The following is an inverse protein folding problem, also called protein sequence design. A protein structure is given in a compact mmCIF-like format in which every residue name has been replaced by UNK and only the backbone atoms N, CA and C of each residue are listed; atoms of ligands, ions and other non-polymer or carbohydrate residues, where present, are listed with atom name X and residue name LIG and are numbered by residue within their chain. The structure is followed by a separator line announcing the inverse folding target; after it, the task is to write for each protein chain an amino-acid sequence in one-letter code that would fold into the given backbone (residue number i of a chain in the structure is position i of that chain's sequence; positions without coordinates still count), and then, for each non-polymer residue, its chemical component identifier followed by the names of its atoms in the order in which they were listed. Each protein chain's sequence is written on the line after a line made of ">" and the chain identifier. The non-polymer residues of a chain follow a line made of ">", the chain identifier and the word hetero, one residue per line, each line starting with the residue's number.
data_IF_230691044577
#
_entry.id   IF_230691044577
#
_cell.length_a   1.000
_cell.length_b   1.000
_cell.length_c   1.000
_cell.angle_alpha   90.00
_cell.angle_beta   90.00
_cell.angle_gamma   90.00
#
_symmetry.space_group_name_H-M   'P 1'
#
loop_
_entity.id
_entity.type
_entity.pdbx_description
1 polymer ?
#
# COMPACT_ATOMS: atom_id res chain seq x y z
N UNK A 1 -44.00 -9.57 -12.54
CA UNK A 1 -43.63 -10.70 -12.09
C UNK A 1 -43.89 -11.97 -12.78
N UNK A 2 -42.63 -13.09 -13.26
CA UNK A 2 -43.01 -13.71 -14.33
C UNK A 2 -41.84 -14.87 -13.42
N UNK A 3 -42.29 -15.86 -12.73
CA UNK A 3 -41.67 -17.20 -12.67
C UNK A 3 -41.65 -17.86 -13.92
N UNK A 4 -39.99 -18.00 -14.53
CA UNK A 4 -39.59 -19.23 -15.19
C UNK A 4 -38.91 -20.24 -14.53
N UNK A 5 -39.61 -21.69 -14.28
CA UNK A 5 -38.87 -23.44 -13.85
C UNK A 5 -37.73 -23.22 -14.39
N UNK A 6 -36.52 -23.67 -13.85
CA UNK A 6 -35.80 -25.01 -13.85
C UNK A 6 -36.10 -25.83 -15.00
N UNK A 7 -34.86 -26.28 -15.64
CA UNK A 7 -34.28 -27.67 -16.02
C UNK A 7 -32.95 -27.46 -15.73
N UNK A 8 -32.70 -28.46 -14.26
CA UNK A 8 -30.89 -29.09 -14.69
C UNK A 8 -31.00 -30.16 -15.11
N UNK A 9 -29.71 -29.94 -16.04
CA UNK A 9 -28.91 -31.15 -16.83
C UNK A 9 -28.06 -31.86 -16.22
N UNK A 10 -28.42 -32.97 -15.68
CA UNK A 10 -27.10 -33.53 -14.93
C UNK A 10 -25.83 -34.56 -16.25
N UNK A 11 -24.97 -34.27 -16.54
CA UNK A 11 -24.06 -35.40 -17.07
C UNK A 11 -23.07 -35.56 -16.83
N UNK A 12 -22.67 -37.15 -16.61
CA UNK A 12 -22.29 -37.80 -15.07
C UNK A 12 -21.04 -38.85 -16.21
N UNK A 13 -19.95 -38.73 -15.90
CA UNK A 13 -19.13 -40.30 -16.42
C UNK A 13 -18.58 -40.44 -17.50
N UNK A 14 -17.36 -40.21 -17.73
CA UNK A 14 -16.21 -41.84 -17.86
C UNK A 14 -15.07 -41.60 -17.64
N UNK A 15 -14.51 -42.07 -16.87
CA UNK A 15 -12.32 -42.08 -16.94
C UNK A 15 -12.55 -43.48 -17.52
N UNK A 16 -11.01 -43.22 -18.21
CA UNK A 16 -9.74 -44.54 -18.64
C UNK A 16 -8.36 -44.26 -19.04
N UNK A 17 -7.20 -43.87 -17.83
CA UNK A 17 -6.31 -44.78 -17.71
C UNK A 17 -4.94 -44.75 -19.16
N UNK A 18 -3.84 -44.33 -17.80
CA UNK A 18 -2.83 -44.37 -18.57
C UNK A 18 -2.06 -44.55 -19.93
N UNK A 19 -1.44 -43.90 -19.99
CA UNK A 19 0.68 -44.55 -20.27
C UNK A 19 0.98 -43.43 -19.18
N UNK A 20 2.56 -44.91 -19.03
CA UNK A 20 3.71 -44.35 -18.08
C UNK A 20 4.78 -44.18 -19.28
N UNK A 21 5.53 -43.30 -18.88
CA UNK A 21 6.99 -42.82 -19.51
C UNK A 21 7.91 -42.58 -19.35
N UNK A 22 9.19 -43.17 -17.87
CA UNK A 22 10.12 -42.37 -17.47
C UNK A 22 11.30 -41.80 -18.36
N UNK A 23 11.45 -40.74 -17.83
CA UNK A 23 12.68 -40.06 -19.23
C UNK A 23 12.87 -38.66 -18.23
N UNK A 24 14.31 -38.80 -17.16
CA UNK A 24 15.27 -38.16 -16.73
C UNK A 24 15.35 -36.70 -16.44
N UNK A 25 15.94 -37.03 -15.18
CA UNK A 25 16.18 -35.46 -14.86
C UNK A 25 17.54 -35.11 -15.72
N UNK A 26 17.65 -33.59 -16.19
CA UNK A 26 18.37 -32.38 -16.33
C UNK A 26 17.65 -31.03 -16.06
N UNK A 27 18.75 -30.62 -14.74
CA UNK A 27 19.47 -28.76 -14.83
C UNK A 27 18.05 -27.82 -15.30
N UNK A 28 18.02 -27.16 -14.26
CA UNK A 28 17.56 -25.88 -14.29
C UNK A 28 18.55 -25.17 -15.24
N UNK A 29 18.06 -24.39 -16.25
CA UNK A 29 18.30 -23.30 -16.72
C UNK A 29 17.62 -21.95 -16.53
N UNK A 30 18.34 -21.11 -16.36
CA UNK A 30 17.52 -19.16 -15.95
C UNK A 30 16.95 -19.05 -17.50
N UNK A 31 16.45 -18.34 -17.64
CA UNK A 31 16.02 -17.36 -18.59
C UNK A 31 16.89 -16.02 -18.25
N UNK A 32 17.50 -15.53 -19.15
CA UNK A 32 18.24 -14.48 -19.31
C UNK A 32 17.47 -12.96 -19.18
N UNK A 33 17.40 -12.03 -18.85
CA UNK A 33 17.12 -11.11 -18.78
C UNK A 33 17.14 -10.02 -20.13
N UNK A 34 15.53 -10.20 -20.73
CA UNK A 34 15.72 -8.72 -21.79
C UNK A 34 15.62 -7.66 -21.36
N UNK A 35 16.24 -6.68 -21.44
CA UNK A 35 16.36 -5.29 -21.24
C UNK A 35 16.02 -4.47 -22.69
N UNK A 36 14.67 -3.80 -22.27
CA UNK A 36 14.43 -3.08 -23.15
C UNK A 36 14.74 -1.47 -23.39
N UNK A 37 15.58 -1.00 -24.27
CA UNK A 37 16.46 -0.25 -24.74
C UNK A 37 15.17 0.96 -24.99
N UNK A 38 15.23 2.56 -24.51
CA UNK A 38 14.83 3.77 -24.73
C UNK A 38 13.41 4.11 -24.94
N UNK A 39 12.94 5.31 -23.84
CA UNK A 39 11.84 5.98 -24.39
C UNK A 39 12.30 7.17 -23.67
N UNK A 40 11.82 8.31 -24.22
CA UNK A 40 12.32 9.61 -23.84
C UNK A 40 12.03 9.75 -22.22
N UNK A 41 12.94 10.44 -22.28
CA UNK A 41 12.96 10.82 -20.14
C UNK A 41 12.47 12.32 -20.61
N UNK A 42 11.04 12.14 -20.13
CA UNK A 42 10.22 13.54 -20.11
C UNK A 42 11.09 13.95 -18.72
N UNK A 43 11.46 15.77 -18.62
CA UNK A 43 12.75 16.26 -17.86
C UNK A 43 11.08 16.71 -16.76
N UNK A 44 11.21 16.25 -15.89
CA UNK A 44 10.50 16.45 -14.30
C UNK A 44 11.27 18.00 -13.84
N UNK A 45 10.66 18.68 -13.78
CA UNK A 45 10.42 20.14 -13.27
C UNK A 45 11.38 19.94 -11.90
N UNK A 46 12.74 20.56 -11.71
CA UNK A 46 13.45 20.58 -10.49
C UNK A 46 12.49 21.17 -9.46
N UNK A 47 12.51 20.41 -7.89
CA UNK A 47 11.58 20.66 -6.79
C UNK A 47 12.59 21.60 -6.10
N UNK A 48 11.80 22.96 -5.92
CA UNK A 48 12.82 23.80 -5.24
C UNK A 48 12.93 22.77 -3.30
N UNK A 49 14.76 23.09 -3.08
CA UNK A 49 14.81 22.76 -1.75
C UNK A 49 14.35 23.47 -0.41
N UNK A 50 13.71 22.56 0.45
CA UNK A 50 12.57 23.14 1.59
C UNK A 50 13.35 23.78 2.90
N UNK A 51 14.06 24.81 2.91
CA UNK A 51 14.59 25.53 4.23
C UNK A 51 13.84 25.50 5.49
N UNK A 52 14.14 25.65 6.52
CA UNK A 52 13.57 24.79 7.84
C UNK A 52 13.29 26.31 8.45
N UNK A 53 12.18 26.52 8.28
CA UNK A 53 11.52 27.86 9.22
C UNK A 53 10.15 27.04 9.77
N UNK A 54 9.70 27.38 10.69
CA UNK A 54 8.33 26.83 12.05
C UNK A 54 7.47 26.29 10.94
N UNK A 55 7.62 25.01 11.49
CA UNK A 55 6.80 23.82 10.66
C UNK A 55 5.27 24.43 10.36
N UNK A 56 5.42 25.20 8.50
CA UNK A 56 3.63 25.03 8.40
C UNK A 56 3.27 23.91 8.53
N UNK A 57 1.81 24.73 8.75
CA UNK A 57 0.32 23.84 8.50
C UNK A 57 0.41 22.80 7.89
N UNK A 58 0.30 21.86 7.94
CA UNK A 58 0.07 20.55 6.59
C UNK A 58 -1.29 19.76 7.48
N UNK A 59 -2.13 19.64 5.86
CA UNK A 59 -3.46 18.88 5.72
C UNK A 59 -2.95 17.04 4.74
N UNK A 60 -3.28 16.38 5.22
CA UNK A 60 -2.89 15.52 4.72
C UNK A 60 -4.18 14.14 4.02
N UNK A 61 -4.74 14.45 2.76
CA UNK A 61 -6.21 14.26 2.23
C UNK A 61 -5.69 12.56 2.14
N UNK A 62 -6.20 11.60 2.45
CA UNK A 62 -6.38 9.62 2.16
C UNK A 62 -7.08 9.93 1.32
N UNK A 63 -7.05 8.97 -0.13
CA UNK A 63 -8.02 9.10 -1.21
C UNK A 63 -7.96 7.73 -1.71
N UNK A 64 -8.77 7.23 -1.90
CA UNK A 64 -9.08 5.81 -3.32
C UNK A 64 -9.09 6.83 -4.68
N UNK A 65 -8.57 6.32 -5.64
CA UNK A 65 -8.74 6.93 -6.81
C UNK A 65 -8.91 5.88 -7.79
N UNK A 66 -9.38 6.07 -8.92
CA UNK A 66 -9.53 5.14 -9.97
C UNK A 66 -9.05 5.94 -11.36
N UNK A 67 -8.76 4.61 -12.02
CA UNK A 67 -7.62 4.57 -13.08
C UNK A 67 -8.61 4.32 -14.54
N UNK A 68 -9.02 4.45 -15.64
CA UNK A 68 -9.95 4.64 -16.30
C UNK A 68 -9.30 3.57 -17.54
N UNK A 69 -9.68 2.16 -18.17
CA UNK A 69 -9.17 1.58 -18.92
C UNK A 69 -10.68 1.37 -20.08
N UNK A 70 -9.82 1.30 -21.16
CA UNK A 70 -11.29 0.70 -22.43
C UNK A 70 -11.21 -0.56 -22.68
N UNK A 71 -12.79 -0.82 -22.09
CA UNK A 71 -13.23 -1.88 -22.42
C UNK A 71 -13.56 -2.98 -23.93
N UNK A 72 -13.87 -3.87 -24.12
CA UNK A 72 -14.18 -4.52 -25.12
C UNK A 72 -15.08 -3.84 -26.05
N UNK A 73 -16.07 -3.25 -25.10
CA UNK A 73 -17.39 -2.34 -26.15
C UNK A 73 -17.04 -1.22 -26.43
N UNK A 74 -15.67 -0.77 -26.33
CA UNK A 74 -14.97 0.53 -26.09
C UNK A 74 -15.52 1.64 -25.36
N UNK A 75 -16.22 0.92 -24.24
CA UNK A 75 -16.69 2.31 -23.20
C UNK A 75 -15.60 2.26 -22.11
N UNK A 76 -15.06 3.04 -21.06
CA UNK A 76 -13.82 3.54 -20.18
C UNK A 76 -14.57 2.47 -19.28
N UNK A 77 -13.65 1.62 -18.92
CA UNK A 77 -14.26 0.74 -16.98
C UNK A 77 -13.13 1.57 -16.17
N UNK A 78 -13.93 2.18 -14.79
CA UNK A 78 -12.83 2.67 -14.16
C UNK A 78 -12.22 1.03 -13.04
N UNK A 79 -11.42 1.16 -12.89
CA UNK A 79 -10.50 0.46 -12.23
C UNK A 79 -10.15 1.70 -11.18
N UNK A 80 -9.74 0.60 -9.84
CA UNK A 80 -8.70 1.25 -8.69
C UNK A 80 -7.45 1.48 -8.90
N UNK A 81 -6.93 2.28 -8.86
CA UNK A 81 -5.78 3.22 -9.16
C UNK A 81 -4.69 3.15 -7.54
N UNK A 82 -3.44 3.66 -7.56
CA UNK A 82 -2.56 3.79 -6.50
C UNK A 82 -3.23 4.05 -5.31
N UNK A 83 -3.07 3.91 -4.36
CA UNK A 83 -3.43 4.86 -2.88
C UNK A 83 -3.02 6.36 -3.20
N UNK A 84 -3.66 7.33 -2.97
CA UNK A 84 -3.22 8.87 -2.91
C UNK A 84 -3.07 9.32 -1.98
N UNK A 85 -2.54 10.29 -1.64
CA UNK A 85 -2.11 11.02 -0.55
C UNK A 85 -1.89 12.53 -1.17
N UNK A 86 -3.33 13.44 -0.54
CA UNK A 86 -3.11 14.63 -1.49
C UNK A 86 -2.48 15.67 0.02
N UNK A 87 -1.40 16.15 -0.07
CA UNK A 87 -0.74 16.79 1.01
C UNK A 87 -0.77 18.32 0.73
N UNK A 88 -1.27 19.20 1.56
CA UNK A 88 -1.63 20.53 1.64
C UNK A 88 -0.74 21.25 2.63
N UNK A 89 0.20 22.01 1.69
CA UNK A 89 0.81 22.45 3.09
C UNK A 89 0.62 24.06 2.77
N UNK A 90 0.28 24.90 3.92
CA UNK A 90 1.17 25.94 3.90
C UNK A 90 2.67 26.58 3.43
N UNK A 91 2.50 27.90 2.91
CA UNK A 91 3.82 28.38 2.81
C UNK A 91 3.53 29.89 3.33
N UNK A 92 4.80 30.71 3.65
CA UNK A 92 3.63 31.89 4.38
C UNK A 92 3.40 32.84 3.01
N UNK A 93 3.37 32.37 1.67
CA UNK A 93 2.74 33.26 0.69
C UNK A 93 1.21 32.53 0.01
N UNK A 94 0.78 31.75 0.74
CA UNK A 94 -0.35 30.76 0.72
C UNK A 94 -0.62 29.07 0.46
N UNK A 95 -1.32 28.40 0.13
CA UNK A 95 -1.46 26.72 0.23
C UNK A 95 -1.06 26.52 -0.98
N UNK A 96 -0.55 25.37 -0.71
CA UNK A 96 0.40 24.66 -1.81
C UNK A 96 -0.07 22.96 -1.41
N UNK A 97 -0.16 22.69 -2.77
CA UNK A 97 -0.47 20.88 -2.95
C UNK A 97 0.57 20.51 -3.70
N UNK A 98 1.11 19.18 -3.16
CA UNK A 98 1.31 18.01 -3.75
C UNK A 98 1.05 16.68 -3.44
N UNK A 99 1.25 15.85 -4.28
CA UNK A 99 0.93 13.88 -4.52
C UNK A 99 1.75 13.28 -3.77
N UNK A 100 1.36 12.33 -3.03
CA UNK A 100 2.18 10.74 -2.81
C UNK A 100 1.31 9.90 -3.36
N UNK A 101 1.85 8.93 -4.02
CA UNK A 101 1.03 7.65 -4.98
C UNK A 101 1.62 6.38 -4.00
N UNK A 102 0.90 5.28 -3.78
CA UNK A 102 1.05 4.29 -3.60
C UNK A 102 1.06 3.41 -4.25
N UNK A 103 1.66 2.25 -5.09
CA UNK A 103 1.43 1.77 -6.05
C UNK A 103 1.15 0.10 -5.54
N UNK A 104 1.46 -0.12 -3.86
CA UNK A 104 1.90 -1.80 -3.09
C UNK A 104 -0.11 -1.36 -2.83
N UNK A 105 -0.79 -0.16 -2.54
CA UNK A 105 -1.73 -0.36 -2.45
C UNK A 105 -3.06 0.81 -2.98
N UNK A 106 -4.18 0.51 -3.09
CA UNK A 106 -5.25 1.14 -3.62
C UNK A 106 -6.15 2.25 -3.00
N UNK A 107 -5.48 2.37 -1.50
CA UNK A 107 -6.12 3.41 -0.68
C UNK A 107 -5.85 3.53 0.60
N UNK A 108 -5.40 4.81 0.77
CA UNK A 108 -4.71 4.96 1.87
C UNK A 108 -6.18 5.04 3.17
N UNK A 109 -5.50 4.35 4.60
CA UNK A 109 -7.11 4.45 5.63
C UNK A 109 -6.96 5.45 6.28
N UNK A 110 -5.40 5.95 6.55
CA UNK A 110 -4.97 7.16 7.24
C UNK A 110 -3.52 7.34 7.13
N UNK A 111 -3.16 8.53 7.38
CA UNK A 111 -2.30 9.40 7.26
C UNK A 111 -1.56 10.13 8.15
N UNK A 112 -0.37 10.43 9.03
CA UNK A 112 -0.43 11.07 9.92
C UNK A 112 1.38 11.82 9.59
N UNK A 113 1.42 12.92 10.14
CA UNK A 113 3.13 13.42 10.27
C UNK A 113 3.36 13.19 11.61
N UNK A 114 4.73 12.43 11.49
CA UNK A 114 5.89 12.23 12.50
C UNK A 114 6.58 12.77 12.78
N UNK A 115 7.31 13.56 13.86
CA UNK A 115 8.63 13.99 13.71
C UNK A 115 9.46 12.34 13.82
N UNK A 116 10.62 12.84 12.72
CA UNK A 116 11.92 12.14 12.86
C UNK A 116 12.68 12.80 13.81
N UNK A 117 14.24 12.12 14.15
CA UNK A 117 14.64 12.16 15.44
C UNK A 117 15.32 13.36 14.96
N UNK A 118 15.85 13.57 13.79
CA UNK A 118 16.61 14.87 12.66
C UNK A 118 15.46 16.21 13.18
N UNK A 119 14.41 15.79 13.66
CA UNK A 119 13.47 17.08 13.53
C UNK A 119 13.00 17.02 11.96
N UNK A 120 12.98 16.45 10.92
CA UNK A 120 12.47 15.74 9.53
C UNK A 120 10.79 15.23 9.91
N UNK A 121 10.45 15.70 8.91
CA UNK A 121 8.87 15.19 8.85
C UNK A 121 8.17 14.24 7.84
N UNK A 122 8.39 13.40 8.48
CA UNK A 122 8.23 11.78 8.12
C UNK A 122 6.68 11.78 7.96
N UNK A 123 5.91 10.87 6.66
CA UNK A 123 4.67 10.51 6.92
C UNK A 123 4.44 9.19 7.23
N UNK A 124 3.40 8.41 8.22
CA UNK A 124 3.43 7.83 8.30
C UNK A 124 1.69 7.12 7.70
N UNK A 125 1.63 6.07 7.04
CA UNK A 125 0.37 5.78 6.58
C UNK A 125 0.43 4.23 6.26
N UNK A 126 -0.64 3.94 6.65
CA UNK A 126 -1.71 2.66 6.79
C UNK A 126 -2.19 2.65 5.37
N UNK A 127 -1.89 1.80 4.33
CA UNK A 127 -2.62 0.86 3.25
C UNK A 127 -3.47 0.41 3.71
N UNK A 128 -4.62 0.14 2.90
CA UNK A 128 -5.60 -0.78 2.84
C UNK A 128 -5.69 -2.10 2.42
N UNK A 129 -5.01 -2.82 0.97
CA UNK A 129 -5.74 -3.78 0.25
C UNK A 129 -4.78 -4.53 0.65
N UNK A 130 -3.48 -4.26 1.14
CA UNK A 130 -2.35 -5.16 1.19
C UNK A 130 -1.97 -5.09 2.60
N UNK A 131 -2.53 -4.35 3.62
CA UNK A 131 -2.39 -4.52 5.65
C UNK A 131 -0.69 -3.48 5.11
N UNK A 132 -0.53 -2.44 4.53
CA UNK A 132 1.10 -1.46 4.54
C UNK A 132 1.08 -0.89 6.27
N UNK A 133 1.97 -0.80 6.58
CA UNK A 133 2.52 -0.02 7.33
C UNK A 133 3.53 0.56 7.14
N UNK A 134 3.88 1.99 6.25
CA UNK A 134 5.02 2.54 5.51
C UNK A 134 4.98 3.68 6.32
N UNK A 135 6.19 4.19 6.19
CA UNK A 135 6.65 5.53 6.62
C UNK A 135 7.46 6.28 5.45
N UNK A 136 7.23 7.62 5.09
CA UNK A 136 7.48 8.45 4.06
C UNK A 136 8.72 9.64 4.13
N UNK A 137 9.49 9.57 3.29
CA UNK A 137 10.93 10.55 3.61
C UNK A 137 10.77 11.16 2.36
N UNK A 138 11.05 12.24 2.63
CA UNK A 138 11.48 13.46 1.30
C UNK A 138 13.39 12.84 0.94
N UNK A 139 13.00 13.22 -0.20
CA UNK A 139 14.54 12.68 -0.96
C UNK A 139 14.72 13.79 -1.75
N UNK A 140 15.71 13.17 -2.59
CA UNK A 140 15.85 14.25 -4.15
C UNK A 140 15.19 13.86 -4.94
N UNK A 141 14.46 13.03 -4.79
CA UNK A 141 13.52 12.12 -6.03
C UNK A 141 11.85 12.16 -5.55
N UNK A 142 11.74 13.37 -4.32
CA UNK A 142 10.80 13.73 -3.70
C UNK A 142 10.21 12.51 -2.42
N UNK A 143 8.71 11.57 -2.55
CA UNK A 143 9.00 10.71 -1.44
C UNK A 143 9.49 9.85 -1.25
N UNK A 144 9.74 8.80 -0.31
CA UNK A 144 10.42 7.46 -0.98
C UNK A 144 10.05 6.86 0.62
N UNK A 145 9.08 5.73 0.08
CA UNK A 145 8.23 5.04 1.27
C UNK A 145 9.31 3.60 1.41
N UNK A 146 9.40 3.70 2.76
CA UNK A 146 9.78 2.41 3.40
C UNK A 146 8.35 1.37 4.25
N UNK A 147 8.08 0.09 4.05
CA UNK A 147 7.18 -0.75 4.53
C UNK A 147 8.10 -1.18 5.99
N UNK A 148 7.37 -1.02 7.20
CA UNK A 148 8.02 -1.89 8.68
C UNK A 148 6.96 -2.64 8.49
N UNK A 149 5.80 -3.11 7.92
CA UNK A 149 4.79 -4.04 8.14
C UNK A 149 3.76 -4.08 6.63
N UNK A 150 3.66 -5.17 6.93
CA UNK A 150 2.92 -6.04 6.16
C UNK A 150 2.63 -7.53 6.08
N UNK A 151 1.66 -7.70 6.91
CA UNK A 151 1.00 -9.08 7.23
C UNK A 151 0.10 -9.71 6.51
N UNK A 152 -0.40 -10.77 6.88
CA UNK A 152 -1.21 -11.63 5.95
C UNK A 152 -2.04 -11.63 7.35
N UNK A 153 -3.05 -11.54 7.28
CA UNK A 153 -4.15 -12.39 8.01
C UNK A 153 -5.30 -13.35 7.87
N UNK A 154 -5.27 -13.57 6.45
CA UNK A 154 -5.52 -14.57 5.15
C UNK A 154 -7.40 -14.54 5.00
N UNK A 155 -7.68 -13.52 5.22
CA UNK A 155 -8.93 -13.41 4.40
C UNK A 155 -8.40 -13.11 2.83
N UNK A 156 -10.03 -12.24 1.98
CA UNK A 156 -10.07 -12.06 1.19
C UNK A 156 -8.84 -10.91 0.30
N UNK A 157 -9.26 -9.51 1.45
CA UNK A 157 -7.92 -8.87 1.64
C UNK A 157 -7.37 -8.93 3.23
N UNK A 158 -6.46 -8.33 3.43
CA UNK A 158 -5.31 -8.15 4.37
C UNK A 158 -5.62 -6.36 4.73
N UNK A 159 -6.52 -5.64 5.57
CA UNK A 159 -6.77 -4.55 5.69
C UNK A 159 -6.49 -3.95 7.07
N UNK A 160 -5.04 -2.99 7.06
CA UNK A 160 -4.67 -1.93 8.13
C UNK A 160 -6.25 -0.89 8.27
N UNK A 161 -6.84 -0.99 9.51
CA UNK A 161 -8.02 -0.47 9.91
C UNK A 161 -7.37 1.77 9.92
N UNK A 162 -7.02 1.32 11.81
CA UNK A 162 -6.76 2.78 12.32
C UNK A 162 -5.08 1.90 12.92
N UNK A 163 -4.54 3.45 12.78
CA UNK A 163 -3.39 3.61 13.68
C UNK A 163 -3.18 4.75 14.52
N UNK A 164 -3.30 4.74 15.65
CA UNK A 164 -2.69 5.38 17.30
C UNK A 164 -1.79 5.48 17.51
N UNK A 165 -0.83 6.35 17.95
CA UNK A 165 0.87 6.96 18.59
C UNK A 165 0.11 7.17 19.99
N UNK A 166 0.93 6.52 21.33
CA UNK A 166 1.41 6.65 22.44
C UNK A 166 1.76 5.51 23.25
N UNK A 167 2.39 6.00 24.21
CA UNK A 167 2.89 5.18 25.31
C UNK A 167 1.54 4.06 25.95
N UNK A 168 1.97 2.57 25.92
CA UNK A 168 1.20 2.06 25.99
C UNK A 168 1.89 0.75 27.52
N UNK A 169 3.17 0.85 27.43
CA UNK A 169 3.62 0.43 28.38
C UNK A 169 4.87 1.06 29.42
N UNK A 170 4.21 2.45 29.44
CA UNK A 170 5.14 3.49 30.81
C UNK A 170 6.75 3.07 30.35
N UNK A 171 7.12 3.08 29.36
CA UNK A 171 8.23 3.96 29.11
C UNK A 171 8.83 4.97 28.53
N UNK A 172 10.19 5.26 27.87
CA UNK A 172 10.32 6.75 27.22
C UNK A 172 10.14 6.94 25.99
N UNK A 173 9.31 5.90 25.50
CA UNK A 173 9.20 5.99 24.40
C UNK A 173 7.72 5.97 23.72
N UNK A 174 7.02 5.94 22.51
CA UNK A 174 5.72 5.63 22.00
C UNK A 174 5.50 5.08 21.32
N UNK A 175 4.13 4.08 21.62
CA UNK A 175 3.92 3.00 20.11
C UNK A 175 3.32 3.34 19.38
N UNK A 176 3.19 2.66 17.90
CA UNK A 176 2.22 2.62 17.33
C UNK A 176 0.88 1.53 17.52
N UNK A 177 0.03 1.88 17.81
CA UNK A 177 -1.14 0.83 18.02
C UNK A 177 -2.01 0.49 16.40
N UNK A 178 -2.06 -0.40 16.50
CA UNK A 178 -2.49 -0.55 15.10
C UNK A 178 -3.62 -1.61 15.25
N UNK A 179 -4.84 -1.45 14.69
CA UNK A 179 -5.92 -2.02 14.45
C UNK A 179 -6.21 -2.57 13.11
N UNK A 180 -7.11 -3.95 12.93
CA UNK A 180 -7.14 -3.95 11.37
C UNK A 180 -8.73 -4.56 11.01
N UNK A 181 -8.93 -4.28 9.99
CA UNK A 181 -10.41 -4.58 9.47
C UNK A 181 -10.80 -6.07 9.59
N UNK A 182 -9.55 -6.83 9.10
CA UNK A 182 -9.81 -8.18 8.42
C UNK A 182 -9.22 -8.87 10.01
N UNK A 183 -9.95 -10.46 10.36
CA UNK A 183 -9.71 -11.28 11.25
C UNK A 183 -9.14 -10.49 12.45
N UNK A 184 -9.42 -9.43 12.84
CA UNK A 184 -9.74 -8.44 14.44
C UNK A 184 -8.30 -8.54 14.83
N UNK A 185 -7.37 -8.38 14.32
CA UNK A 185 -6.30 -8.60 14.68
C UNK A 185 -5.86 -6.54 15.50
N UNK A 186 -5.23 -6.89 16.62
CA UNK A 186 -4.32 -5.83 16.94
C UNK A 186 -2.72 -5.88 17.54
N UNK A 187 -2.14 -5.04 16.82
CA UNK A 187 -0.72 -4.79 16.57
C UNK A 187 -0.13 -3.92 17.35
N UNK A 188 1.22 -3.70 17.61
CA UNK A 188 1.76 -2.91 18.82
C UNK A 188 3.10 -2.78 17.79
N UNK A 189 3.65 -1.23 17.34
CA UNK A 189 4.76 -1.59 16.71
C UNK A 189 5.64 -0.60 17.54
N UNK A 190 6.88 -0.75 17.99
CA UNK A 190 8.10 -0.56 18.87
C UNK A 190 8.58 0.36 17.93
N UNK A 191 9.42 1.62 18.21
CA UNK A 191 10.91 2.39 17.83
C UNK A 191 11.60 1.05 17.57
N UNK A 192 12.04 1.06 16.84
CA UNK A 192 13.60 0.21 16.00
C UNK A 192 14.56 0.77 15.13
N UNK A 193 15.56 1.85 15.46
CA UNK A 193 16.55 2.13 14.87
C UNK A 193 15.48 3.33 14.00
N UNK A 194 15.46 3.84 13.18
CA UNK A 194 14.67 5.02 12.10
C UNK A 194 13.37 4.23 11.59
N UNK A 195 13.03 3.08 12.42
CA UNK A 195 11.75 2.77 11.93
C UNK A 195 10.82 1.98 13.24
N UNK A 196 9.89 0.88 12.01
CA UNK A 196 9.20 0.31 13.27
C UNK A 196 9.61 -1.11 13.08
N UNK A 197 9.14 -1.65 14.69
CA UNK A 197 8.56 -3.25 14.57
C UNK A 197 7.47 -3.48 14.85
N UNK A 198 6.21 -4.32 13.80
CA UNK A 198 5.30 -4.84 14.66
C UNK A 198 5.19 -5.48 15.32
N UNK A 199 4.86 -6.07 16.46
CA UNK A 199 3.97 -7.56 16.30
C UNK A 199 2.62 -7.77 17.05
N UNK A 200 2.05 -8.58 16.63
CA UNK A 200 1.03 -8.99 16.63
C UNK A 200 0.40 -9.24 18.25
N UNK A 201 -0.35 -8.57 19.06
CA UNK A 201 -0.69 -8.96 19.91
C UNK A 201 -2.40 -9.50 20.92
N UNK A 202 -3.11 -9.30 19.74
CA UNK A 202 -3.72 -9.81 19.73
C UNK A 202 -4.76 -10.29 18.50
N UNK A 203 -5.83 -11.41 18.32
CA UNK A 203 -6.32 -12.18 17.32
C UNK A 203 -7.52 -12.44 18.25
N UNK A 204 -8.42 -12.64 17.70
CA UNK A 204 -9.93 -13.11 17.24
C UNK A 204 -10.26 -14.33 17.19
#
# INVERSE_FOLDING_TARGET
>A
MRIVRSTLSTISLIACIAAAGCGDKKGASTPAAHTPEGQPKTEIAAHDAVTETAREPMLLLTQAQFVYEQGPDGRQIPKPGPAKLTIITRDGKGWKTSVLEDDESRVFHKAMCLTGKNGSRDILTIGATDAHLKLWRTGPQGWAGTSYWNPTFGGKWDRLRDVEVGNVDDDSEDELIIATHDQGVIAIANQSGDGWKATEVFRR
#
